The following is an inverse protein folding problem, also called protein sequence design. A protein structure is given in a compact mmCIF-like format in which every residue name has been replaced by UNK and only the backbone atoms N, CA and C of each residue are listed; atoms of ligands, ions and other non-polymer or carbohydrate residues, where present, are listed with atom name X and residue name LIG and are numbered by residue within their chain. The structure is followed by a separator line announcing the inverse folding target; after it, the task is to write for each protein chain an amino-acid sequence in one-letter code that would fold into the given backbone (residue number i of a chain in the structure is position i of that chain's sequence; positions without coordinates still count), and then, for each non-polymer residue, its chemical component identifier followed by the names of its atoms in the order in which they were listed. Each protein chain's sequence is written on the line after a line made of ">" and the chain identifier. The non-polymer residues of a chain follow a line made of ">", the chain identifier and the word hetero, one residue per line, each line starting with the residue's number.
data_IF_731294839934
#
_entry.id   IF_731294839934
#
_cell.length_a   1.000
_cell.length_b   1.000
_cell.length_c   1.000
_cell.angle_alpha   90.00
_cell.angle_beta   90.00
_cell.angle_gamma   90.00
#
_symmetry.space_group_name_H-M   'P 1'
#
loop_
_entity.id
_entity.type
_entity.pdbx_description
1 polymer ?
#
# COMPACT_ATOMS: atom_id res chain seq x y z
N UNK A 1 9.47 27.74 10.14
CA UNK A 1 9.77 27.16 8.80
C UNK A 1 8.85 26.20 8.82
N UNK A 2 7.22 26.71 7.93
CA UNK A 2 6.24 25.89 7.47
C UNK A 2 6.29 25.86 6.01
N UNK A 3 7.18 24.91 5.64
CA UNK A 3 6.75 24.47 4.22
C UNK A 3 5.26 23.99 3.87
N UNK A 4 4.76 24.90 2.95
CA UNK A 4 3.62 24.78 2.61
C UNK A 4 3.42 23.90 1.44
N UNK A 5 2.89 22.46 1.51
CA UNK A 5 2.93 20.95 0.94
C UNK A 5 1.66 20.87 -0.48
N UNK A 6 1.13 22.66 -0.03
CA UNK A 6 -0.34 22.30 -1.03
C UNK A 6 -0.26 23.45 -2.00
N UNK A 7 0.90 23.02 -3.51
CA UNK A 7 1.20 23.50 -3.99
C UNK A 7 1.35 22.51 -5.54
N UNK A 8 0.68 21.85 -5.47
CA UNK A 8 0.80 21.04 -6.83
C UNK A 8 -1.12 20.83 -7.24
N UNK A 9 -1.14 21.10 -8.49
CA UNK A 9 -2.60 20.50 -8.66
C UNK A 9 -3.47 21.74 -9.11
N UNK A 10 -3.21 23.01 -9.27
CA UNK A 10 -3.83 23.79 -10.18
C UNK A 10 -3.56 24.46 -11.59
N UNK A 11 -3.46 23.47 -12.25
CA UNK A 11 -3.75 24.20 -13.87
C UNK A 11 -4.97 22.85 -14.45
N UNK A 12 -5.94 23.74 -14.69
CA UNK A 12 -7.28 23.04 -15.76
C UNK A 12 -6.90 23.95 -17.08
N UNK A 13 -7.08 23.26 -18.13
CA UNK A 13 -7.85 23.69 -19.55
C UNK A 13 -6.73 23.61 -20.33
N UNK A 14 -7.68 22.79 -21.86
CA UNK A 14 -8.06 23.30 -22.53
C UNK A 14 -6.80 21.90 -23.95
N UNK A 15 -7.25 21.28 -24.92
CA UNK A 15 -6.81 21.31 -25.99
C UNK A 15 -6.84 19.81 -26.23
N UNK A 16 -6.72 19.29 -27.25
CA UNK A 16 -7.20 17.81 -27.79
C UNK A 16 -5.18 17.58 -28.01
N UNK A 17 -4.58 16.19 -27.85
CA UNK A 17 -3.15 16.18 -28.76
C UNK A 17 -2.80 14.59 -28.07
N UNK A 18 -2.57 13.92 -28.78
CA UNK A 18 -2.03 12.73 -28.37
C UNK A 18 -0.72 12.59 -27.79
N UNK A 19 -0.23 12.68 -27.12
CA UNK A 19 1.37 12.13 -26.58
C UNK A 19 1.16 11.53 -24.90
N UNK A 20 1.89 10.52 -25.28
CA UNK A 20 2.45 9.72 -23.96
C UNK A 20 2.65 10.61 -22.71
N UNK A 21 2.05 10.66 -21.55
CA UNK A 21 2.44 10.95 -20.34
C UNK A 21 2.70 10.15 -19.50
N UNK A 22 3.90 10.25 -18.51
CA UNK A 22 4.79 8.57 -17.71
C UNK A 22 3.32 8.65 -16.65
N UNK A 23 3.37 7.42 -16.43
CA UNK A 23 2.46 6.51 -15.33
C UNK A 23 1.97 7.41 -13.87
N UNK A 24 0.44 7.59 -14.06
CA UNK A 24 -0.20 8.54 -12.56
C UNK A 24 0.70 7.90 -11.52
N UNK A 25 1.15 8.19 -10.61
CA UNK A 25 1.43 7.97 -9.81
C UNK A 25 0.64 7.82 -8.46
N UNK A 26 -0.37 7.87 -8.89
CA UNK A 26 -1.44 8.22 -7.33
C UNK A 26 -2.02 7.10 -7.12
N UNK A 27 -2.10 6.64 -5.63
CA UNK A 27 -2.93 5.32 -5.68
C UNK A 27 -4.53 6.30 -5.31
N UNK A 28 -5.32 5.60 -5.63
CA UNK A 28 -6.78 5.47 -5.81
C UNK A 28 -7.67 5.25 -4.24
N UNK A 29 -7.62 6.62 -3.32
CA UNK A 29 -8.83 6.50 -2.53
C UNK A 29 -9.88 6.46 -2.89
N UNK A 30 -10.52 4.91 -2.99
CA UNK A 30 -11.56 4.66 -3.17
C UNK A 30 -12.84 4.46 -2.06
N UNK A 31 -14.30 5.05 -2.41
CA UNK A 31 -15.09 4.76 -1.76
C UNK A 31 -15.98 3.52 -2.38
N UNK A 32 -16.35 2.42 -1.57
CA UNK A 32 -16.38 1.49 -2.70
C UNK A 32 -18.16 1.43 -2.80
N UNK A 33 -18.62 1.15 -4.60
CA UNK A 33 -19.92 1.47 -5.16
C UNK A 33 -20.46 -0.03 -5.07
N UNK A 34 -20.98 -1.26 -3.68
CA UNK A 34 -22.15 -2.05 -3.77
C UNK A 34 -22.17 -3.27 -3.22
N UNK A 35 -23.29 -2.84 -2.33
CA UNK A 35 -24.12 -3.75 -1.61
C UNK A 35 -22.68 -4.99 -0.41
N UNK A 36 -23.12 -4.55 0.58
CA UNK A 36 -23.85 -5.55 1.81
C UNK A 36 -23.68 -4.26 3.58
N UNK A 37 -24.41 -3.75 3.94
CA UNK A 37 -24.65 -4.03 5.07
C UNK A 37 -23.50 -3.02 5.95
N UNK A 38 -22.25 -2.81 5.60
CA UNK A 38 -21.43 -2.30 6.55
C UNK A 38 -21.09 -1.02 6.45
N UNK A 39 -20.68 -0.28 7.19
CA UNK A 39 -20.12 0.86 7.35
C UNK A 39 -18.97 1.20 6.51
N UNK A 40 -18.98 1.77 5.32
CA UNK A 40 -18.04 2.00 4.06
C UNK A 40 -17.04 3.21 5.36
N UNK A 41 -15.40 2.60 5.36
CA UNK A 41 -14.70 3.47 6.14
C UNK A 41 -14.18 4.59 4.78
N UNK A 42 -14.30 5.61 5.79
CA UNK A 42 -13.55 6.70 5.21
C UNK A 42 -12.45 6.46 3.70
N UNK A 43 -12.15 7.20 2.39
CA UNK A 43 -11.73 7.16 1.78
C UNK A 43 -10.14 6.74 2.00
N UNK A 44 -9.99 8.04 3.04
CA UNK A 44 -8.45 7.86 3.59
C UNK A 44 -8.05 6.71 4.41
N UNK A 45 -8.61 6.49 4.77
CA UNK A 45 -8.48 5.17 5.66
C UNK A 45 -8.34 4.03 4.40
N UNK A 46 -8.83 3.66 3.57
CA UNK A 46 -8.36 2.61 2.41
C UNK A 46 -7.66 3.38 1.27
N UNK A 47 -6.43 2.86 1.00
CA UNK A 47 -5.67 2.86 -0.09
C UNK A 47 -5.55 2.69 -1.06
N UNK A 48 -5.65 1.78 -2.21
CA UNK A 48 -5.25 1.02 -3.29
C UNK A 48 -4.69 1.43 -4.27
N UNK A 49 -3.42 0.20 -4.55
CA UNK A 49 -2.56 0.86 -5.53
C UNK A 49 -2.18 -0.44 -6.66
N UNK A 50 -3.27 -0.78 -7.15
CA UNK A 50 -3.44 -2.01 -7.33
C UNK A 50 -3.23 -1.97 -9.10
N UNK A 51 -2.48 -2.64 -9.72
CA UNK A 51 -2.64 -2.95 -11.03
C UNK A 51 -1.98 -1.86 -11.51
N UNK A 52 -0.48 -0.82 -11.01
CA UNK A 52 0.05 0.07 -11.36
C UNK A 52 1.63 -0.32 -11.80
N UNK A 53 1.73 -0.93 -11.87
CA UNK A 53 2.98 -2.47 -12.40
C UNK A 53 3.82 -1.48 -11.31
N UNK A 54 3.69 -0.90 -10.14
CA UNK A 54 4.62 -1.05 -9.48
C UNK A 54 5.91 -1.86 -8.64
N UNK A 55 7.19 -1.51 -8.99
CA UNK A 55 8.13 -2.61 -8.78
C UNK A 55 8.53 -2.70 -7.28
N UNK A 56 8.10 -1.96 -6.47
CA UNK A 56 8.81 -1.63 -5.07
C UNK A 56 7.12 -0.96 -4.61
N UNK A 57 7.30 -1.19 -3.27
CA UNK A 57 6.72 -0.51 -2.09
C UNK A 57 6.76 1.11 -2.13
N UNK A 58 6.23 2.31 -2.91
CA UNK A 58 6.01 3.45 -2.31
C UNK A 58 7.03 3.94 -0.91
N UNK A 59 7.88 5.08 -0.87
CA UNK A 59 7.61 5.14 0.07
C UNK A 59 6.53 5.44 1.58
N UNK A 60 7.08 5.04 2.86
CA UNK A 60 5.41 5.42 4.00
C UNK A 60 5.08 6.44 3.77
N UNK A 61 5.67 7.79 3.38
CA UNK A 61 5.59 8.78 3.92
C UNK A 61 4.21 9.06 2.59
N UNK A 62 4.19 8.74 1.64
CA UNK A 62 3.37 8.62 0.05
C UNK A 62 1.87 7.92 0.82
N UNK A 63 1.84 7.36 2.08
CA UNK A 63 0.23 6.70 2.52
C UNK A 63 -0.32 7.91 2.93
N UNK A 64 -1.27 8.15 3.69
CA UNK A 64 -1.88 8.42 4.77
C UNK A 64 -1.72 7.72 6.32
N UNK A 65 -1.27 8.48 7.22
CA UNK A 65 -0.48 7.90 8.95
C UNK A 65 -1.81 7.32 9.32
N UNK A 66 -3.17 7.73 8.71
CA UNK A 66 -4.44 6.59 8.38
C UNK A 66 -4.98 5.76 7.78
N UNK A 67 -4.22 5.47 7.27
CA UNK A 67 -4.46 4.10 6.46
C UNK A 67 -4.31 2.90 7.48
N UNK A 68 -5.48 2.44 7.34
CA UNK A 68 -6.40 1.07 7.75
C UNK A 68 -6.30 -0.02 7.16
N UNK A 69 -6.73 0.01 6.16
CA UNK A 69 -6.53 -0.86 4.33
C UNK A 69 -5.59 -0.21 3.34
N UNK A 70 -4.20 -0.86 3.26
CA UNK A 70 -3.38 -0.55 2.02
C UNK A 70 -3.69 -2.02 1.06
N UNK A 71 -3.64 -1.95 0.07
CA UNK A 71 -4.75 -2.55 -1.10
C UNK A 71 -3.07 -2.11 -2.64
N UNK A 72 -2.13 -3.75 -2.58
CA UNK A 72 -0.93 -3.33 -3.32
C UNK A 72 -1.22 -4.83 -4.22
N UNK A 73 -2.16 -5.18 -4.08
CA UNK A 73 -2.52 -6.59 -5.24
C UNK A 73 -1.87 -6.27 -6.65
N UNK A 74 -1.55 -6.98 -7.68
CA UNK A 74 -1.69 -7.01 -9.20
C UNK A 74 -0.72 -6.06 -9.78
N UNK A 75 0.72 -6.12 -8.70
CA UNK A 75 1.70 -5.39 -9.23
C UNK A 75 3.10 -6.40 -9.33
N UNK A 76 4.33 -5.38 -9.74
CA UNK A 76 5.40 -6.36 -10.16
C UNK A 76 6.65 -6.27 -8.61
N UNK A 77 6.08 -5.98 -7.50
CA UNK A 77 7.03 -5.76 -6.27
C UNK A 77 7.58 -7.41 -6.07
N UNK A 78 8.76 -7.15 -6.38
CA UNK A 78 9.95 -8.15 -6.00
C UNK A 78 10.63 -8.42 -4.93
N UNK A 79 10.56 -7.20 -3.72
CA UNK A 79 10.86 -7.67 -2.95
C UNK A 79 10.21 -6.18 -1.45
N UNK A 80 10.24 -6.72 -0.40
CA UNK A 80 9.90 -6.58 1.04
C UNK A 80 11.41 -5.63 1.81
N UNK A 81 11.83 -4.29 1.48
CA UNK A 81 13.03 -4.02 2.17
C UNK A 81 12.58 -3.89 3.38
N UNK A 82 13.15 -3.47 4.53
CA UNK A 82 13.25 -3.00 6.28
C UNK A 82 12.50 -1.67 5.91
N UNK A 83 11.63 -1.69 6.67
CA UNK A 83 10.39 -0.29 6.92
C UNK A 83 9.77 0.26 5.99
N UNK A 84 9.32 -0.85 4.90
CA UNK A 84 8.65 -0.55 3.53
C UNK A 84 7.15 -0.39 4.07
N UNK A 85 6.85 -0.48 5.19
CA UNK A 85 5.41 -0.05 5.91
C UNK A 85 5.34 0.78 6.83
N UNK A 86 6.65 1.43 7.32
CA UNK A 86 6.91 2.04 8.91
C UNK A 86 6.12 3.30 9.00
N UNK A 87 5.84 3.37 9.95
CA UNK A 87 5.11 4.16 10.73
C UNK A 87 3.59 4.10 10.23
N UNK A 88 3.43 3.49 9.25
CA UNK A 88 1.55 2.75 9.46
C UNK A 88 0.45 2.11 10.35
N UNK A 89 0.62 2.77 11.67
CA UNK A 89 0.68 2.41 13.26
C UNK A 89 -0.52 1.90 13.41
N UNK A 90 -1.54 2.21 12.28
CA UNK A 90 -3.39 2.11 12.42
C UNK A 90 -3.13 0.81 10.91
N UNK A 91 -2.88 0.15 10.10
CA UNK A 91 -2.82 -0.65 9.46
C UNK A 91 -3.35 -1.95 9.82
N UNK A 92 -4.45 -2.31 9.67
CA UNK A 92 -5.10 -3.41 10.12
C UNK A 92 -5.26 -4.59 8.38
N UNK A 93 -4.54 -4.29 7.50
CA UNK A 93 -5.01 -5.09 6.03
C UNK A 93 -3.93 -4.67 5.25
N UNK A 94 -3.12 -5.57 4.97
CA UNK A 94 -2.50 -5.11 3.81
C UNK A 94 -2.22 -6.52 3.14
N UNK A 95 -2.78 -6.09 1.47
CA UNK A 95 -3.17 -6.79 0.59
C UNK A 95 -1.82 -7.03 -0.57
N UNK A 96 -0.88 -7.79 -0.35
CA UNK A 96 0.19 -7.86 -1.42
C UNK A 96 -0.11 -9.04 -2.12
N UNK A 97 -0.92 -9.85 -2.19
CA UNK A 97 -1.36 -10.69 -3.38
C UNK A 97 -0.88 -10.38 -4.92
N UNK A 98 -1.00 -11.51 -5.26
CA UNK A 98 -0.14 -11.53 -6.94
C UNK A 98 0.81 -10.51 -6.97
N UNK A 99 1.94 -10.72 -6.91
CA UNK A 99 3.19 -9.88 -6.86
C UNK A 99 4.28 -10.88 -7.38
N UNK A 100 5.62 -10.42 -7.36
CA UNK A 100 6.59 -10.80 -7.35
C UNK A 100 7.34 -11.56 -5.99
N UNK A 101 6.76 -10.94 -5.35
CA UNK A 101 7.80 -11.18 -4.20
C UNK A 101 8.88 -12.44 -3.50
N UNK A 102 9.97 -12.14 -4.20
CA UNK A 102 10.63 -13.68 -3.28
C UNK A 102 11.72 -13.29 -2.11
N UNK A 103 11.54 -11.59 -2.10
CA UNK A 103 12.86 -11.71 -0.86
C UNK A 103 11.75 -10.59 0.47
N UNK A 104 11.51 -10.97 1.13
CA UNK A 104 11.08 -9.97 2.56
C UNK A 104 12.09 -9.83 3.76
N UNK A 105 13.27 -8.64 3.79
CA UNK A 105 14.18 -8.58 4.70
C UNK A 105 13.68 -8.71 6.09
N UNK A 106 14.55 -8.89 7.29
CA UNK A 106 13.88 -8.67 8.30
C UNK A 106 13.45 -6.89 8.88
N UNK A 107 12.19 -6.96 9.51
CA UNK A 107 11.96 -5.98 9.79
C UNK A 107 11.07 -5.00 8.23
N UNK A 108 11.02 -5.89 7.78
CA UNK A 108 9.77 -5.24 6.40
C UNK A 108 8.82 -5.00 6.86
N UNK A 109 7.91 -5.77 8.31
CA UNK A 109 7.01 -5.15 8.87
C UNK A 109 7.32 -4.49 10.14
N UNK A 110 8.01 -4.22 10.12
CA UNK A 110 8.28 -3.28 11.49
C UNK A 110 7.52 -1.89 11.49
N UNK A 111 7.05 -1.95 12.53
CA UNK A 111 5.93 -0.78 13.00
C UNK A 111 4.62 -0.66 12.66
N UNK A 112 3.72 -1.95 12.39
CA UNK A 112 2.74 -2.24 12.29
C UNK A 112 1.92 -3.40 13.19
N UNK A 113 1.86 -2.63 14.60
CA UNK A 113 1.28 -3.19 15.62
C UNK A 113 -0.01 -3.97 15.17
N UNK A 114 -0.91 -2.50 14.69
CA UNK A 114 -2.64 -3.10 14.38
C UNK A 114 -2.57 -3.80 13.05
N UNK A 115 -1.43 -4.82 12.71
CA UNK A 115 -1.80 -5.72 11.58
C UNK A 115 -2.31 -7.21 12.06
N UNK A 116 -3.92 -7.08 11.27
CA UNK A 116 -4.78 -7.94 11.80
C UNK A 116 -4.80 -9.19 10.86
N UNK A 117 -4.51 -8.90 9.51
CA UNK A 117 -4.58 -9.46 7.95
C UNK A 117 -3.42 -9.10 7.42
N UNK A 118 -2.22 -10.17 6.95
CA UNK A 118 -1.79 -9.68 5.82
C UNK A 118 -1.97 -11.22 4.81
N UNK A 119 -2.22 -10.52 3.22
CA UNK A 119 -2.12 -11.78 2.28
C UNK A 119 -0.93 -11.32 1.40
N UNK A 120 0.20 -12.50 1.55
CA UNK A 120 1.21 -12.57 0.69
C UNK A 120 0.82 -14.14 -0.07
N UNK A 121 -0.23 -14.14 -0.86
CA UNK A 121 -0.76 -14.88 -1.41
C UNK A 121 -0.34 -15.26 -2.78
N UNK A 122 0.46 -15.90 -4.04
CA UNK A 122 0.28 -15.69 -5.31
C UNK A 122 1.81 -14.95 -5.24
N UNK A 123 2.71 -14.83 -4.90
CA UNK A 123 4.62 -14.95 -4.64
C UNK A 123 4.96 -15.65 -5.23
N UNK A 124 6.55 -15.12 -5.37
CA UNK A 124 7.67 -16.15 -5.71
C UNK A 124 8.18 -16.45 -4.21
N UNK A 125 7.80 -16.45 -2.94
CA UNK A 125 8.45 -16.66 -1.88
C UNK A 125 8.43 -17.75 -1.59
N UNK A 126 10.17 -18.34 -1.47
CA UNK A 126 10.85 -19.87 -1.53
C UNK A 126 10.86 -20.12 0.03
N UNK A 127 11.28 -19.83 1.18
CA UNK A 127 11.59 -19.68 2.73
C UNK A 127 10.92 -18.38 3.25
N UNK A 128 10.20 -18.45 4.40
CA UNK A 128 10.35 -17.25 4.89
C UNK A 128 10.65 -17.58 6.73
N UNK A 129 11.79 -16.94 6.82
CA UNK A 129 12.12 -16.83 8.05
C UNK A 129 10.74 -16.29 9.03
N UNK A 130 10.43 -16.91 10.23
CA UNK A 130 9.70 -16.34 11.53
C UNK A 130 10.14 -15.27 11.72
N UNK A 131 11.23 -14.37 12.19
CA UNK A 131 11.62 -13.28 12.32
C UNK A 131 11.44 -12.21 11.55
N UNK A 132 11.20 -12.36 10.54
CA UNK A 132 10.04 -10.81 9.30
C UNK A 132 8.94 -10.60 9.81
N UNK A 133 8.51 -11.84 11.02
CA UNK A 133 6.93 -11.71 11.50
C UNK A 133 7.43 -10.99 13.37
N UNK A 134 7.85 -10.75 13.50
CA UNK A 134 8.41 -10.01 14.41
C UNK A 134 8.01 -8.67 14.64
N UNK A 135 6.75 -8.62 16.05
CA UNK A 135 6.17 -7.40 15.77
C UNK A 135 4.80 -7.27 15.43
N UNK A 136 4.32 -8.32 14.94
CA UNK A 136 3.12 -8.58 14.16
C UNK A 136 2.03 -9.29 15.27
N UNK A 137 2.20 -8.49 16.72
CA UNK A 137 1.44 -8.97 17.73
C UNK A 137 -0.19 -9.17 17.43
N UNK A 138 -1.05 -8.46 16.98
CA UNK A 138 -2.28 -8.57 16.33
C UNK A 138 -2.31 -9.48 15.11
N UNK A 139 -1.71 -10.36 15.01
CA UNK A 139 -1.88 -10.73 13.23
C UNK A 139 -2.76 -12.13 13.64
N UNK A 140 -4.21 -12.39 12.64
CA UNK A 140 -5.16 -13.27 13.24
C UNK A 140 -4.68 -14.20 11.67
N UNK A 141 -4.28 -13.22 10.47
CA UNK A 141 -4.66 -14.32 9.35
C UNK A 141 -3.07 -14.09 8.51
N UNK A 142 -2.62 -14.57 8.01
CA UNK A 142 -1.56 -15.13 6.92
C UNK A 142 -1.92 -15.44 5.70
#
# INVERSE_FOLDING_TARGET
>A
MKVDVLRLFVILLLGGGCGGSPVSSDCKSYDERSKSGGKSLPSDQKVVCSNMELHQVLPPDSFPNRTVILILNNNKIQELRNGSFFGLSTLEKLDLRSNMISRIEPGAFLGLPALKRLDLSNNSIGCLNVDIFKGLTNLIRL
#
